data_IF_571546917519
#
_entry.id   IF_571546917519
#
_cell.length_a   1.000
_cell.length_b   1.000
_cell.length_c   1.000
_cell.angle_alpha   90.00
_cell.angle_beta   90.00
_cell.angle_gamma   90.00
#
_symmetry.space_group_name_H-M   'P 1'
#
loop_
_entity.id
_entity.type
_entity.pdbx_description
1 polymer ?
#
# COMPACT_ATOMS: atom_id res chain seq x y z
N UNK A 1 -0.26 -10.59 -9.91
CA UNK A 1 -0.27 -11.09 -11.14
C UNK A 1 -1.08 -10.40 -12.40
N UNK A 2 -1.88 -9.63 -12.02
CA UNK A 2 -2.80 -8.96 -13.14
C UNK A 2 -1.46 -7.77 -13.83
N UNK A 3 -1.15 -6.72 -12.73
CA UNK A 3 -0.21 -6.04 -13.62
C UNK A 3 1.26 -6.43 -14.15
N UNK A 4 1.73 -7.35 -14.05
CA UNK A 4 2.70 -8.38 -14.73
C UNK A 4 2.46 -8.43 -15.99
N UNK A 5 1.10 -8.96 -16.44
CA UNK A 5 -0.06 -9.39 -17.61
C UNK A 5 0.37 -8.40 -18.35
N UNK A 6 -0.64 -7.34 -17.73
CA UNK A 6 -0.59 -6.30 -18.41
C UNK A 6 0.89 -5.41 -19.02
N UNK A 7 1.53 -5.83 -18.19
CA UNK A 7 2.85 -4.81 -18.82
C UNK A 7 3.70 -5.99 -19.40
N UNK A 8 3.55 -7.30 -19.46
CA UNK A 8 4.12 -8.60 -20.98
C UNK A 8 3.42 -7.83 -22.10
N UNK A 9 1.59 -7.81 -22.05
CA UNK A 9 1.27 -7.45 -22.92
C UNK A 9 1.30 -5.72 -23.79
N UNK A 10 1.73 -5.18 -22.98
CA UNK A 10 1.53 -4.09 -23.98
C UNK A 10 3.62 -3.75 -23.90
N UNK A 11 4.73 -4.62 -23.71
CA UNK A 11 5.39 -4.30 -23.65
C UNK A 11 6.27 -3.81 -22.79
N UNK A 12 5.85 -2.91 -21.66
CA UNK A 12 6.41 -2.46 -21.14
C UNK A 12 7.09 -2.78 -19.50
N UNK A 13 6.93 -4.19 -19.35
CA UNK A 13 7.95 -5.11 -19.03
C UNK A 13 9.44 -5.38 -19.43
N UNK A 14 9.53 -4.18 -20.61
CA UNK A 14 11.11 -4.33 -21.18
C UNK A 14 11.45 -3.03 -19.98
N UNK A 15 10.56 -1.88 -19.88
CA UNK A 15 11.27 -0.70 -19.21
C UNK A 15 11.59 -1.10 -18.26
N UNK A 16 13.20 -0.56 -18.08
CA UNK A 16 14.02 -0.45 -16.64
C UNK A 16 13.64 0.05 -15.36
N UNK A 17 12.35 0.86 -15.82
CA UNK A 17 11.81 1.74 -14.46
C UNK A 17 10.65 0.53 -13.77
N UNK A 18 9.72 0.56 -14.56
CA UNK A 18 8.57 -0.29 -14.65
C UNK A 18 9.24 -1.60 -14.02
N UNK A 19 9.96 -2.25 -15.02
CA UNK A 19 10.42 -3.82 -14.45
C UNK A 19 11.02 -3.17 -12.66
N UNK A 20 11.44 -2.07 -12.01
CA UNK A 20 11.77 -1.99 -11.15
C UNK A 20 10.67 -1.89 -9.97
N UNK A 21 10.03 -1.25 -10.51
CA UNK A 21 8.70 -0.79 -9.54
C UNK A 21 7.97 -2.03 -9.30
N UNK A 22 8.02 -3.03 -10.40
CA UNK A 22 7.61 -4.26 -10.29
C UNK A 22 7.84 -5.26 -8.94
N UNK A 23 9.17 -5.33 -9.36
CA UNK A 23 10.22 -5.89 -8.04
C UNK A 23 9.86 -5.31 -7.09
N UNK A 24 10.13 -3.72 -6.62
CA UNK A 24 9.59 -3.52 -5.79
C UNK A 24 8.73 -3.74 -4.53
N UNK A 25 7.64 -4.08 -5.86
CA UNK A 25 6.06 -4.19 -5.32
C UNK A 25 6.11 -5.29 -4.92
N UNK A 26 6.62 -6.20 -5.56
CA UNK A 26 6.89 -7.91 -4.91
C UNK A 26 7.61 -8.03 -3.68
N UNK A 27 8.31 -7.32 -3.66
CA UNK A 27 9.31 -7.15 -2.41
C UNK A 27 8.61 -6.75 -1.18
N UNK A 28 7.85 -5.89 -1.81
CA UNK A 28 6.97 -5.34 -0.57
C UNK A 28 5.79 -6.66 0.13
N UNK A 29 5.27 -6.76 -0.89
CA UNK A 29 4.09 -7.77 -1.09
C UNK A 29 5.34 -9.12 0.07
N UNK A 30 6.07 -9.51 0.07
CA UNK A 30 6.43 -10.03 0.46
C UNK A 30 6.49 -9.90 2.53
N UNK A 31 7.59 -8.48 2.34
CA UNK A 31 7.50 -8.27 3.40
C UNK A 31 6.69 -8.38 4.31
N UNK A 32 5.48 -7.38 4.07
CA UNK A 32 4.12 -7.88 4.40
C UNK A 32 3.68 -9.14 4.65
N UNK A 33 3.97 -10.08 3.96
CA UNK A 33 3.76 -11.36 4.56
C UNK A 33 4.56 -12.06 5.66
N UNK A 34 5.60 -12.00 5.56
CA UNK A 34 6.53 -12.12 6.74
C UNK A 34 6.39 -11.03 8.32
N UNK A 35 5.98 -9.80 7.78
CA UNK A 35 5.39 -9.40 8.81
C UNK A 35 4.39 -9.87 9.68
N UNK A 36 2.77 -10.33 8.61
CA UNK A 36 1.65 -11.01 9.11
C UNK A 36 1.54 -12.06 9.85
N UNK A 37 2.77 -13.09 8.98
CA UNK A 37 3.28 -14.08 9.75
C UNK A 37 4.31 -14.30 11.25
N UNK A 38 5.12 -13.30 11.34
CA UNK A 38 5.33 -12.73 12.38
C UNK A 38 4.38 -12.35 13.83
N UNK A 39 3.06 -11.17 13.35
CA UNK A 39 2.50 -11.17 14.45
C UNK A 39 1.53 -12.34 14.59
N UNK A 40 1.11 -13.39 13.88
CA UNK A 40 0.48 -14.31 14.06
C UNK A 40 1.30 -15.82 15.23
N UNK A 41 2.41 -15.51 14.86
CA UNK A 41 3.26 -16.05 15.55
C UNK A 41 3.49 -15.86 16.66
N UNK A 42 3.17 -14.38 17.19
CA UNK A 42 3.46 -13.97 18.86
C UNK A 42 1.94 -14.55 19.44
N UNK A 43 2.55 -15.46 20.83
CA UNK A 43 2.23 -15.73 21.55
C UNK A 43 1.49 -15.21 22.61
N UNK A 44 2.67 -13.90 22.82
CA UNK A 44 2.44 -13.04 24.23
C UNK A 44 2.01 -11.63 23.37
N UNK A 45 0.47 -11.41 23.84
CA UNK A 45 0.01 -10.77 23.22
C UNK A 45 -0.53 -9.26 24.47
N UNK A 46 0.46 -9.17 25.65
CA UNK A 46 0.57 -8.69 27.17
C UNK A 46 1.63 -7.27 26.19
N UNK A 47 2.43 -7.74 25.45
CA UNK A 47 3.28 -6.73 24.83
C UNK A 47 2.89 -6.21 23.42
N UNK A 48 3.23 -4.48 23.33
CA UNK A 48 3.39 -4.44 22.10
C UNK A 48 3.77 -4.33 21.25
N UNK A 49 3.55 -5.61 19.93
CA UNK A 49 4.03 -6.04 18.97
C UNK A 49 4.58 -4.96 17.92
N UNK A 50 5.75 -4.70 17.83
CA UNK A 50 6.42 -3.75 16.58
C UNK A 50 5.88 -3.87 15.34
N UNK A 51 5.40 -5.13 14.77
CA UNK A 51 4.95 -5.59 13.71
C UNK A 51 3.56 -4.92 13.16
N UNK A 52 2.84 -5.25 14.29
CA UNK A 52 1.69 -4.64 14.41
C UNK A 52 1.04 -3.63 14.30
N UNK A 53 2.12 -2.52 15.17
CA UNK A 53 1.86 -0.96 14.83
C UNK A 53 2.34 -0.59 13.46
N UNK A 54 3.13 -1.25 12.77
CA UNK A 54 4.02 -0.75 11.68
C UNK A 54 2.96 -1.54 10.56
N UNK A 55 2.23 -2.78 10.16
CA UNK A 55 1.20 -3.29 9.78
C UNK A 55 0.52 -2.14 8.33
N UNK A 56 -0.41 -1.44 9.20
CA UNK A 56 -1.83 -0.97 8.29
C UNK A 56 -0.46 0.69 7.71
N UNK A 57 0.51 0.83 7.97
CA UNK A 57 1.18 1.86 7.15
C UNK A 57 1.58 1.21 6.24
N UNK A 58 2.89 0.03 6.26
CA UNK A 58 3.46 -0.58 5.25
C UNK A 58 2.25 -0.82 4.34
N UNK A 59 1.12 -1.24 4.80
CA UNK A 59 -0.04 -1.82 3.61
C UNK A 59 -0.64 -0.39 2.98
N UNK A 60 -0.82 0.21 3.97
CA UNK A 60 -1.82 1.79 3.06
C UNK A 60 -0.69 2.26 1.97
N UNK A 61 0.86 2.21 2.30
CA UNK A 61 1.23 2.95 1.53
C UNK A 61 2.00 2.00 0.24
N UNK A 62 2.21 1.13 0.13
CA UNK A 62 2.41 -0.03 -0.26
C UNK A 62 1.20 -0.08 -1.24
N UNK A 63 -0.28 -0.48 -0.98
CA UNK A 63 -1.24 -0.06 -2.13
C UNK A 63 -1.35 0.91 -2.78
N UNK A 64 -1.34 2.10 -1.95
CA UNK A 64 -1.19 3.33 -2.90
C UNK A 64 -0.23 3.47 -4.21
N UNK A 65 1.12 2.88 -3.91
CA UNK A 65 1.90 2.63 -4.63
C UNK A 65 1.76 1.44 -5.78
N UNK A 66 0.94 1.04 -5.26
CA UNK A 66 0.39 -0.65 -6.34
C UNK A 66 -0.67 -0.14 -7.12
N UNK A 67 -1.46 0.59 -6.75
CA UNK A 67 -2.60 1.49 -7.81
C UNK A 67 -1.94 2.14 -8.63
N UNK A 68 -0.64 3.43 -8.11
CA UNK A 68 -0.17 4.20 -9.08
C UNK A 68 1.03 3.27 -10.02
N UNK A 69 1.52 2.16 -10.12
CA UNK A 69 2.24 1.54 -10.84
C UNK A 69 1.09 0.60 -11.81
N UNK A 70 -0.06 0.44 -11.41
CA UNK A 70 -0.84 -0.35 -12.26
C UNK A 70 -1.32 1.29 -13.25
N UNK A 71 -1.34 2.54 -13.12
CA UNK A 71 -2.30 3.33 -14.00
C UNK A 71 -0.66 3.66 -15.02
N UNK A 72 0.38 3.74 -14.35
CA UNK A 72 1.94 3.64 -15.50
C UNK A 72 1.88 2.54 -16.13
N UNK A 73 1.38 1.74 -15.90
CA UNK A 73 1.40 0.23 -16.80
C UNK A 73 0.69 -0.15 -17.79
N UNK A 74 -1.05 0.94 -17.65
CA UNK A 74 -1.72 0.95 -18.26
C UNK A 74 -1.54 2.24 -18.90
N UNK A 75 -1.20 2.88 -18.69
CA UNK A 75 -0.85 4.54 -19.46
C UNK A 75 -2.27 5.11 -20.15
N UNK A 76 -2.12 6.08 -21.04
CA UNK A 76 -3.50 6.52 -21.14
C UNK A 76 -4.57 5.86 -21.39
N UNK A 77 -4.79 4.75 -21.49
CA UNK A 77 -6.01 3.49 -21.54
C UNK A 77 -6.28 3.22 -20.31
N UNK A 78 -5.60 3.68 -18.95
CA UNK A 78 -5.76 3.30 -17.39
C UNK A 78 -7.03 4.23 -16.82
N UNK A 79 -6.87 5.38 -18.56
CA UNK A 79 -7.85 7.05 -17.38
C UNK A 79 -8.96 6.42 -18.43
N UNK A 80 -9.65 5.27 -19.21
CA UNK A 80 -11.09 5.16 -19.83
C UNK A 80 -11.43 4.37 -19.17
N UNK A 81 -12.57 4.43 -18.41
CA UNK A 81 -13.75 3.49 -17.77
C UNK A 81 -14.60 3.18 -19.18
N UNK A 82 -15.04 1.76 -19.00
CA UNK A 82 -15.82 1.36 -20.03
C UNK A 82 -17.10 1.75 -19.94
N UNK A 83 -18.14 1.24 -21.00
CA UNK A 83 -19.57 1.24 -20.38
C UNK A 83 -20.34 2.80 -20.36
N UNK A 84 -21.43 3.10 -20.44
CA UNK A 84 -22.19 3.85 -19.95
C UNK A 84 -21.97 3.97 -18.14
N UNK A 85 -21.98 3.16 -17.12
CA UNK A 85 -21.82 3.50 -15.54
C UNK A 85 -20.65 3.48 -15.40
N UNK A 86 -19.67 4.03 -16.25
CA UNK A 86 -18.40 4.22 -15.73
C UNK A 86 -17.74 2.90 -14.84
N UNK A 87 -17.68 1.62 -15.89
CA UNK A 87 -16.81 0.33 -15.15
C UNK A 87 -15.57 0.43 -15.47
N UNK A 88 -14.71 0.68 -14.26
CA UNK A 88 -13.43 0.56 -14.17
C UNK A 88 -12.50 -0.97 -13.77
N UNK A 89 -12.16 -1.06 -14.70
CA UNK A 89 -10.96 -2.18 -14.50
C UNK A 89 -10.93 -2.56 -13.38
N UNK A 90 -9.97 -3.62 -13.09
CA UNK A 90 -9.52 -4.04 -12.05
C UNK A 90 -8.00 -2.93 -11.46
N UNK A 91 -7.12 -2.78 -12.40
CA UNK A 91 -6.38 -1.88 -12.08
C UNK A 91 -6.38 -0.18 -11.91
N UNK A 92 -7.07 0.22 -12.81
CA UNK A 92 -7.96 1.31 -12.30
C UNK A 92 -8.64 1.75 -11.00
N UNK A 93 -9.46 0.57 -10.64
CA UNK A 93 -10.15 0.56 -9.62
C UNK A 93 -9.38 0.55 -8.33
N UNK A 94 -8.00 -0.32 -8.18
CA UNK A 94 -7.24 -0.46 -7.14
C UNK A 94 -6.66 0.85 -7.21
N UNK A 95 -6.01 1.53 -8.39
CA UNK A 95 -5.68 3.11 -8.09
C UNK A 95 -6.58 3.85 -7.25
N UNK A 96 -8.12 3.86 -7.91
CA UNK A 96 -8.57 4.49 -7.09
C UNK A 96 -9.19 4.39 -5.83
N UNK A 97 -9.64 3.29 -5.29
CA UNK A 97 -9.32 2.88 -4.00
C UNK A 97 -8.57 3.27 -3.01
N UNK A 98 -7.55 3.28 -3.72
CA UNK A 98 -5.96 3.07 -3.03
C UNK A 98 -5.57 4.48 -1.94
N UNK A 99 -6.58 5.46 -2.40
CA UNK A 99 -6.30 6.19 -2.11
C UNK A 99 -6.96 6.71 -0.53
N UNK A 100 -7.99 6.44 -0.48
CA UNK A 100 -9.21 5.81 0.97
C UNK A 100 -8.01 5.36 1.78
N UNK A 101 -6.94 4.63 1.67
CA UNK A 101 -6.32 3.15 2.50
C UNK A 101 -5.27 4.05 3.55
N UNK A 102 -5.11 5.38 2.53
CA UNK A 102 -3.92 6.24 4.22
C UNK A 102 -5.07 7.18 4.53
N UNK A 103 -6.29 6.87 5.00
CA UNK A 103 -7.02 8.40 5.93
C UNK A 103 -7.62 7.10 6.28
N UNK A 104 -8.55 5.98 6.32
CA UNK A 104 -9.59 5.56 6.84
C UNK A 104 -9.00 4.30 7.78
N UNK A 105 -9.70 3.59 8.77
CA UNK A 105 -9.20 2.77 10.07
C UNK A 105 -7.49 3.38 10.78
N UNK A 106 -7.33 5.16 10.79
CA UNK A 106 -6.67 5.24 11.20
C UNK A 106 -5.58 6.30 10.15
N UNK A 107 -5.30 7.53 9.87
CA UNK A 107 -4.64 8.07 9.13
C UNK A 107 -3.41 7.65 9.11
N UNK A 108 -2.68 7.58 7.78
CA UNK A 108 -1.01 7.61 7.91
C UNK A 108 -0.23 8.15 8.66
N UNK A 109 -0.50 9.85 8.88
CA UNK A 109 0.22 10.41 10.28
C UNK A 109 -0.68 9.88 11.43
N UNK A 110 -1.58 9.48 12.09
CA UNK A 110 -1.62 9.13 13.59
C UNK A 110 -1.48 7.73 13.51
N UNK A 111 -1.08 6.82 12.25
CA UNK A 111 -0.32 5.70 12.35
C UNK A 111 1.20 5.79 12.93
N UNK A 112 1.98 7.00 12.34
CA UNK A 112 3.33 7.40 13.02
C UNK A 112 3.62 8.22 14.13
N UNK A 113 2.26 9.00 14.50
CA UNK A 113 2.26 9.21 16.02
C UNK A 113 2.28 7.68 16.41
N UNK A 114 1.38 6.86 16.73
CA UNK A 114 1.27 5.44 17.66
C UNK A 114 2.61 4.93 17.09
N UNK A 115 2.97 4.56 16.11
CA UNK A 115 4.84 4.01 16.14
C UNK A 115 5.33 4.72 16.97
N UNK A 116 5.29 6.48 16.80
CA UNK A 116 6.47 6.69 17.85
C UNK A 116 5.79 6.61 19.00
N UNK A 117 4.65 6.88 19.94
CA UNK A 117 4.71 7.08 21.04
C UNK A 117 4.76 5.76 22.07
N UNK A 118 3.92 4.57 21.21
CA UNK A 118 3.43 3.34 21.55
C UNK A 118 5.21 2.59 20.78
N UNK A 119 5.14 2.69 20.12
CA UNK A 119 6.29 1.41 19.68
C UNK A 119 7.64 2.16 20.10
N UNK A 120 7.84 3.43 19.97
CA UNK A 120 9.33 4.01 20.38
C UNK A 120 9.63 4.97 21.49
N UNK A 121 8.27 4.67 22.84
CA UNK A 121 7.90 5.84 23.81
C UNK A 121 8.66 7.25 23.89
N UNK A 122 8.49 7.59 22.82
CA UNK A 122 8.06 9.16 22.40
C UNK A 122 7.74 10.28 23.04
N UNK A 123 7.73 11.51 23.19
CA UNK A 123 6.86 12.12 23.99
C UNK A 123 5.46 12.68 22.45
N UNK A 124 4.57 12.53 23.36
CA UNK A 124 3.03 13.02 22.57
C UNK A 124 3.09 13.97 21.29
N UNK A 125 3.02 13.91 20.49
CA UNK A 125 2.61 15.26 19.57
C UNK A 125 2.03 16.16 20.44
N UNK A 126 1.92 16.99 20.78
CA UNK A 126 1.00 17.84 20.66
C UNK A 126 0.11 18.56 20.16
N UNK A 127 -1.37 19.26 20.77
CA UNK A 127 -2.26 18.96 20.18
C UNK A 127 -2.38 20.16 20.16
N UNK A 128 -2.67 21.19 19.44
CA UNK A 128 -3.08 22.87 19.13
C UNK A 128 -4.08 23.06 20.30
N UNK A 129 -3.65 23.83 21.19
CA UNK A 129 -4.95 24.58 21.70
C UNK A 129 -6.22 25.03 21.28
N UNK A 130 -7.42 24.44 21.63
CA UNK A 130 -8.74 24.49 20.96
C UNK A 130 -9.30 26.16 21.28
#
# INVERSE_FOLDING_TARGET
NTIIAAAKANGCAADPLIRQRIATAETGLRLMRYGALRMLSNTDHSAIDGAALTYKIQWATWRRKLGELAMDVLGQGGELAEGDTYEWGILPNLFLFSRADTIYGGTNQIQRNLIAERGLGLPREPRGDK
#
